data_IF_035291351190
#
_entry.id   IF_035291351190
#
_cell.length_a   1.000
_cell.length_b   1.000
_cell.length_c   1.000
_cell.angle_alpha   90.00
_cell.angle_beta   90.00
_cell.angle_gamma   90.00
#
_symmetry.space_group_name_H-M   'P 1'
#
loop_
_entity.id
_entity.type
_entity.pdbx_description
1 polymer ?
#
# COMPACT_ATOMS: atom_id res chain seq x y z
N UNK A 1 -7.64 -8.93 5.09
CA UNK A 1 -9.16 -9.57 5.07
C UNK A 1 -8.51 -10.97 5.53
N UNK A 2 -7.56 -11.56 4.54
CA UNK A 2 -7.52 -12.62 4.17
C UNK A 2 -6.23 -13.45 4.66
N UNK A 3 -5.34 -12.53 5.21
CA UNK A 3 -4.05 -12.61 6.06
C UNK A 3 -2.65 -13.08 5.32
N UNK A 4 -2.76 -12.41 4.28
CA UNK A 4 -2.01 -13.25 2.98
C UNK A 4 -0.96 -12.84 2.75
N UNK A 5 0.17 -12.49 3.34
CA UNK A 5 1.30 -11.45 2.16
C UNK A 5 1.22 -12.12 0.54
N UNK A 6 1.10 -11.51 0.24
CA UNK A 6 0.91 -11.84 -1.57
C UNK A 6 2.26 -11.68 -2.18
N UNK A 7 3.31 -10.42 -1.89
CA UNK A 7 4.80 -10.68 -2.25
C UNK A 7 5.50 -11.79 -1.68
N UNK A 8 5.58 -12.21 -0.71
CA UNK A 8 6.15 -12.99 -0.49
C UNK A 8 5.92 -14.68 -0.86
N UNK A 9 4.52 -14.54 -1.41
CA UNK A 9 3.83 -15.65 -2.18
C UNK A 9 4.31 -15.52 -3.89
N UNK A 10 4.52 -14.78 -4.29
CA UNK A 10 4.72 -13.90 -5.50
C UNK A 10 6.27 -14.84 -5.53
N UNK A 11 6.97 -14.55 -4.84
CA UNK A 11 8.24 -14.93 -4.72
C UNK A 11 8.57 -16.41 -4.67
N UNK A 12 7.75 -17.00 -3.74
CA UNK A 12 8.10 -18.55 -3.29
C UNK A 12 7.50 -19.21 -4.50
N UNK A 13 6.65 -18.79 -5.00
CA UNK A 13 6.12 -19.36 -6.83
C UNK A 13 6.84 -19.31 -7.10
N UNK A 14 7.16 -17.99 -7.88
CA UNK A 14 8.47 -18.15 -8.86
C UNK A 14 9.58 -18.95 -8.74
N UNK A 15 9.75 -19.38 -6.96
CA UNK A 15 11.15 -20.42 -7.01
C UNK A 15 10.31 -21.73 -7.08
N UNK A 16 8.88 -21.86 -7.47
CA UNK A 16 8.42 -23.77 -7.46
C UNK A 16 8.67 -24.10 -5.47
N UNK A 17 8.43 -22.96 -4.87
CA UNK A 17 7.80 -23.79 -3.90
C UNK A 17 6.56 -23.78 -3.05
N UNK A 18 5.92 -23.37 -3.88
CA UNK A 18 4.45 -23.02 -3.68
C UNK A 18 3.29 -24.40 -4.25
N UNK A 19 2.37 -24.73 -3.48
CA UNK A 19 2.15 -26.02 -4.30
C UNK A 19 0.77 -25.87 -3.59
N UNK A 20 -0.40 -26.49 -4.19
CA UNK A 20 -2.14 -26.45 -3.81
C UNK A 20 -2.74 -25.29 -2.78
N UNK A 21 -2.25 -23.98 -4.13
CA UNK A 21 -2.54 -22.35 -4.04
C UNK A 21 -4.03 -22.37 -3.27
N UNK A 22 -4.93 -23.12 -3.83
CA UNK A 22 -6.51 -23.09 -3.34
C UNK A 22 -6.82 -23.73 -2.43
N UNK A 23 -5.73 -24.79 -1.43
CA UNK A 23 -5.93 -25.29 -0.35
C UNK A 23 -5.23 -24.12 0.82
N UNK A 24 -4.52 -23.48 0.23
CA UNK A 24 -3.72 -22.55 1.54
C UNK A 24 -4.55 -21.38 1.77
N UNK A 25 -5.05 -20.77 1.80
CA UNK A 25 -6.17 -19.74 2.03
C UNK A 25 -7.19 -20.16 2.63
N UNK A 26 -7.69 -19.31 3.90
CA UNK A 26 -8.75 -19.53 4.77
C UNK A 26 -10.04 -18.50 4.05
N UNK A 27 -11.31 -18.55 4.57
CA UNK A 27 -12.15 -17.91 4.50
C UNK A 27 -11.36 -16.06 4.86
N UNK A 28 -12.26 -15.09 4.30
CA UNK A 28 -11.55 -13.83 4.71
C UNK A 28 -12.60 -13.47 6.27
N UNK A 29 -11.56 -12.60 6.67
CA UNK A 29 -12.07 -12.33 8.39
C UNK A 29 -12.37 -10.66 7.75
N UNK A 30 -13.78 -10.16 8.28
CA UNK A 30 -14.18 -9.29 8.30
C UNK A 30 -13.79 -8.12 7.32
N UNK A 31 -13.55 -6.80 7.04
CA UNK A 31 -13.70 -5.67 6.02
C UNK A 31 -12.30 -5.04 6.03
N UNK A 32 -11.95 -4.22 4.57
CA UNK A 32 -10.08 -3.76 4.88
C UNK A 32 -11.05 -2.36 3.74
N UNK A 33 -10.51 -1.24 3.86
CA UNK A 33 -10.65 -0.29 2.83
C UNK A 33 -9.06 0.23 2.70
N UNK A 34 -8.84 0.95 1.74
CA UNK A 34 -7.75 1.39 1.04
C UNK A 34 -8.08 2.97 0.42
N UNK A 35 -7.24 3.77 1.04
CA UNK A 35 -7.48 5.26 0.51
C UNK A 35 -6.46 5.67 -0.29
N UNK A 36 -6.26 6.51 -1.28
CA UNK A 36 -4.30 6.50 -1.85
C UNK A 36 -4.24 8.61 -1.98
N UNK A 37 -3.50 8.61 -0.97
CA UNK A 37 -2.73 9.78 -0.75
C UNK A 37 -1.70 10.31 -1.76
N UNK A 38 -2.53 11.45 -2.76
CA UNK A 38 -1.91 12.08 -4.08
C UNK A 38 -1.34 12.81 -3.90
N UNK A 39 -0.20 13.70 -4.46
CA UNK A 39 0.48 15.08 -4.73
C UNK A 39 -0.40 15.76 -5.60
N UNK A 40 -1.89 15.78 -5.12
CA UNK A 40 -2.50 16.55 -6.30
C UNK A 40 -3.42 17.66 -5.75
N UNK A 41 -4.37 18.51 -6.42
CA UNK A 41 -5.26 19.44 -6.31
C UNK A 41 -6.32 19.37 -6.49
N UNK A 42 -6.86 18.90 -5.79
CA UNK A 42 -8.59 18.44 -6.38
C UNK A 42 -9.65 19.53 -6.72
N UNK A 43 -9.46 20.99 -6.05
CA UNK A 43 -9.87 21.90 -6.33
C UNK A 43 -9.63 22.82 -7.68
N UNK A 44 -8.40 21.56 -8.42
CA UNK A 44 -7.71 22.26 -9.55
C UNK A 44 -7.58 20.93 -10.85
N UNK A 45 -8.27 20.62 -10.75
CA UNK A 45 -8.80 19.49 -11.64
C UNK A 45 -7.83 18.26 -11.85
N UNK A 46 -7.31 17.82 -10.15
CA UNK A 46 -6.44 16.87 -9.77
C UNK A 46 -5.11 17.27 -10.12
N UNK A 47 -4.82 18.37 -10.44
CA UNK A 47 -3.72 19.08 -10.86
C UNK A 47 -2.68 18.33 -10.46
N UNK A 48 -1.36 17.97 -10.46
CA UNK A 48 -0.49 17.61 -9.98
C UNK A 48 0.52 18.14 -9.39
N UNK A 49 0.48 18.31 -8.14
CA UNK A 49 1.10 19.31 -7.07
C UNK A 49 2.39 18.76 -6.40
N UNK A 50 3.16 18.95 -6.95
CA UNK A 50 5.04 18.39 -6.62
C UNK A 50 5.24 18.85 -5.85
N UNK A 51 6.44 18.75 -5.52
CA UNK A 51 7.34 19.90 -4.05
C UNK A 51 8.03 19.38 -2.70
N UNK A 52 8.84 19.98 -2.28
CA UNK A 52 9.19 19.59 -0.85
C UNK A 52 7.81 19.32 0.22
N UNK A 53 7.98 18.25 0.47
CA UNK A 53 7.31 17.47 1.83
C UNK A 53 7.86 18.46 3.06
N UNK A 54 6.87 19.43 3.60
CA UNK A 54 7.83 19.86 4.92
C UNK A 54 7.33 18.79 6.20
N UNK A 55 5.94 18.41 6.01
CA UNK A 55 5.80 17.75 7.33
C UNK A 55 4.82 16.68 7.09
N UNK A 56 5.32 15.27 7.59
CA UNK A 56 3.82 14.35 7.03
C UNK A 56 3.98 13.39 8.61
N UNK A 57 2.40 13.02 9.61
CA UNK A 57 2.34 12.64 10.51
C UNK A 57 0.84 11.57 10.08
N UNK A 58 1.83 10.46 10.01
CA UNK A 58 0.80 8.93 10.17
C UNK A 58 0.29 8.18 11.34
N UNK A 59 -0.78 7.88 10.84
CA UNK A 59 -1.64 7.51 12.37
C UNK A 59 -0.90 5.63 12.09
N UNK A 60 -0.71 5.50 13.96
CA UNK A 60 0.00 4.04 14.10
C UNK A 60 -1.20 2.74 14.17
N UNK A 61 -2.82 3.40 13.84
CA UNK A 61 -3.73 2.22 13.72
C UNK A 61 -3.64 1.63 12.52
N UNK A 62 -2.98 2.38 10.88
CA UNK A 62 -3.16 2.11 9.89
C UNK A 62 -1.89 1.30 9.32
N UNK A 63 -2.01 0.05 8.38
CA UNK A 63 -1.11 0.05 7.50
C UNK A 63 -0.90 1.16 6.64
N UNK A 64 0.17 1.44 6.49
CA UNK A 64 0.76 2.57 6.19
C UNK A 64 1.95 2.35 4.82
N UNK A 65 1.56 1.93 3.59
CA UNK A 65 2.29 1.48 2.53
C UNK A 65 3.53 2.91 1.69
N UNK A 66 4.12 3.50 2.07
CA UNK A 66 4.94 5.09 1.70
C UNK A 66 6.11 4.76 1.22
N UNK A 67 6.75 5.55 0.65
CA UNK A 67 8.29 6.00 0.02
C UNK A 67 8.28 7.42 0.61
N UNK A 68 7.88 8.02 1.24
CA UNK A 68 7.40 9.82 1.49
C UNK A 68 8.12 9.71 2.88
N UNK A 69 8.83 11.18 3.47
CA UNK A 69 9.18 11.28 4.49
C UNK A 69 8.96 12.77 4.18
N UNK A 70 9.72 13.43 5.98
CA UNK A 70 9.83 14.55 6.37
C UNK A 70 11.15 15.25 5.02
N UNK A 71 10.93 16.42 4.33
CA UNK A 71 11.61 16.89 3.83
C UNK A 71 12.13 16.03 2.15
N UNK A 72 11.48 15.02 1.75
CA UNK A 72 11.37 14.47 0.72
C UNK A 72 10.68 15.25 -0.39
N UNK A 73 11.63 15.70 -1.85
CA UNK A 73 11.02 16.69 -2.78
C UNK A 73 10.19 15.40 -3.85
N UNK A 74 9.14 15.60 -3.99
CA UNK A 74 7.89 14.70 -5.37
C UNK A 74 7.93 15.72 -6.20
N UNK A 75 8.53 14.50 -7.54
CA UNK A 75 9.03 15.11 -8.85
C UNK A 75 7.58 14.52 -9.92
#
# INVERSE_FOLDING_TARGET
>A
VLGIDLVEWMVREAAGELRSLDTLYLAPKGHSIQARIYAEDCLNDFRPSGGQIDQIHFSEQARIETWVRDGINVT
#
